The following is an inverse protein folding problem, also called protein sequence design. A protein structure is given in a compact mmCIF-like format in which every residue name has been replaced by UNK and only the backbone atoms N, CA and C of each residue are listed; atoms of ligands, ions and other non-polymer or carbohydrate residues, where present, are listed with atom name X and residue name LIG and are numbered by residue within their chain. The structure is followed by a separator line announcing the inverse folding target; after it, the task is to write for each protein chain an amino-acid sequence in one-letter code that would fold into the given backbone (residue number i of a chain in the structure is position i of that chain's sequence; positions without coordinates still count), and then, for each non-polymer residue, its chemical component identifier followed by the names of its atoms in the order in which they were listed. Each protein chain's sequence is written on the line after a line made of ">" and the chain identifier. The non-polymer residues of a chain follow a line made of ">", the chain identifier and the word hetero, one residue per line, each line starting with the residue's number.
data_IF_010153804784
#
_entry.id   IF_010153804784
#
_cell.length_a   1.000
_cell.length_b   1.000
_cell.length_c   1.000
_cell.angle_alpha   90.00
_cell.angle_beta   90.00
_cell.angle_gamma   90.00
#
_symmetry.space_group_name_H-M   'P 1'
#
loop_
_entity.id
_entity.type
_entity.pdbx_description
1 polymer ?
#
# COMPACT_ATOMS: atom_id res chain seq x y z
N UNK A 1 -10.18 4.45 -29.31
CA UNK A 1 -10.36 5.45 -28.31
C UNK A 1 -9.20 6.93 -28.45
N UNK A 2 -9.79 8.20 -28.23
CA UNK A 2 -9.28 9.60 -27.96
C UNK A 2 -9.48 10.17 -27.05
N UNK A 3 -8.19 10.54 -26.61
CA UNK A 3 -9.11 11.77 -25.35
C UNK A 3 -8.30 13.20 -25.74
N UNK A 4 -8.90 14.38 -25.55
CA UNK A 4 -7.78 15.79 -25.95
C UNK A 4 -8.13 16.49 -24.61
N UNK A 5 -6.69 16.54 -24.71
CA UNK A 5 -6.44 17.27 -23.83
C UNK A 5 -6.47 18.76 -22.93
N UNK A 6 -7.54 19.18 -24.46
CA UNK A 6 -7.58 20.66 -24.16
C UNK A 6 -9.28 20.48 -23.14
N UNK A 7 -10.11 19.86 -24.32
CA UNK A 7 -11.24 19.99 -24.29
C UNK A 7 -12.10 18.72 -23.13
N UNK A 8 -10.56 17.84 -22.49
CA UNK A 8 -10.96 16.94 -21.80
C UNK A 8 -12.10 16.05 -22.04
N UNK A 9 -12.50 15.50 -23.69
CA UNK A 9 -13.16 14.67 -24.01
C UNK A 9 -12.41 13.65 -24.51
N UNK A 10 -13.25 12.13 -23.61
CA UNK A 10 -12.98 11.06 -24.22
C UNK A 10 -14.04 10.79 -25.14
N UNK A 11 -13.58 9.84 -26.43
CA UNK A 11 -14.49 9.06 -27.27
C UNK A 11 -13.89 8.05 -27.34
N UNK A 12 -15.03 7.35 -27.49
CA UNK A 12 -14.19 5.76 -27.50
C UNK A 12 -15.31 4.94 -28.50
N UNK A 13 -14.37 3.81 -29.33
CA UNK A 13 -14.52 3.33 -30.81
C UNK A 13 -14.73 2.51 -30.20
N UNK A 14 -15.50 1.45 -30.71
CA UNK A 14 -15.39 -0.36 -30.86
C UNK A 14 -16.06 -0.23 -32.27
N UNK A 15 -15.18 -1.65 -32.48
CA UNK A 15 -15.41 -2.20 -33.47
C UNK A 15 -16.82 -3.24 -33.70
N UNK A 16 -17.84 -2.50 -34.50
CA UNK A 16 -19.05 -3.55 -34.40
C UNK A 16 -19.36 -3.26 -36.00
N UNK A 17 -19.85 -5.05 -36.46
CA UNK A 17 -19.74 -5.15 -37.79
C UNK A 17 -18.94 -4.73 -39.07
N UNK A 18 -17.88 -4.35 -38.57
CA UNK A 18 -16.32 -4.32 -39.51
C UNK A 18 -16.47 -2.71 -39.33
N UNK A 19 -17.33 -1.82 -38.85
CA UNK A 19 -16.76 -0.66 -38.71
C UNK A 19 -16.45 -0.12 -37.27
N UNK A 20 -16.02 0.65 -37.21
CA UNK A 20 -15.48 1.82 -35.58
C UNK A 20 -16.77 3.16 -35.37
N UNK A 21 -17.86 2.30 -34.37
CA UNK A 21 -19.13 3.27 -33.90
C UNK A 21 -18.28 3.52 -32.75
N UNK A 22 -18.81 5.27 -32.82
CA UNK A 22 -18.50 6.05 -32.02
C UNK A 22 -19.46 5.73 -30.40
N UNK A 23 -18.96 5.06 -28.80
CA UNK A 23 -19.67 4.51 -28.20
C UNK A 23 -20.01 5.94 -27.38
N UNK A 24 -21.04 5.90 -26.36
CA UNK A 24 -21.70 6.78 -25.77
C UNK A 24 -20.99 6.43 -23.94
N UNK A 25 -20.31 7.34 -23.58
CA UNK A 25 -19.82 6.94 -22.54
C UNK A 25 -20.55 7.95 -20.80
N UNK A 26 -20.93 7.19 -20.32
CA UNK A 26 -21.91 7.90 -18.69
C UNK A 26 -20.87 8.02 -17.75
N UNK A 27 -21.11 9.34 -17.36
CA UNK A 27 -20.18 9.92 -16.62
C UNK A 27 -18.52 10.14 -16.82
N UNK A 28 -18.43 9.81 -17.75
CA UNK A 28 -16.80 9.60 -18.43
C UNK A 28 -15.90 8.67 -18.42
N UNK A 29 -16.68 7.47 -17.58
CA UNK A 29 -16.19 5.84 -17.85
C UNK A 29 -16.85 5.19 -18.99
N UNK A 30 -16.56 4.19 -18.85
CA UNK A 30 -16.53 3.41 -20.15
C UNK A 30 -15.90 2.19 -20.00
N UNK A 31 -16.98 0.85 -19.72
CA UNK A 31 -16.81 -0.05 -19.55
C UNK A 31 -16.71 -1.15 -20.36
N UNK A 32 -15.43 -2.12 -20.58
CA UNK A 32 -14.88 -2.88 -21.71
C UNK A 32 -15.27 -4.65 -21.65
N UNK A 33 -16.69 -4.82 -21.58
CA UNK A 33 -16.89 -6.34 -21.23
C UNK A 33 -15.80 -7.60 -20.84
N UNK A 34 -14.67 -7.43 -22.53
CA UNK A 34 -14.16 -8.31 -22.96
C UNK A 34 -12.61 -8.32 -22.34
N UNK A 35 -12.63 -7.12 -21.49
CA UNK A 35 -11.27 -6.83 -20.76
C UNK A 35 -11.23 -6.98 -19.30
N UNK A 36 -13.37 -7.09 -18.54
CA UNK A 36 -13.32 -7.00 -17.35
C UNK A 36 -12.56 -5.49 -16.98
N UNK A 37 -12.76 -4.69 -17.73
CA UNK A 37 -11.61 -3.26 -17.24
C UNK A 37 -12.55 -2.29 -17.71
N UNK A 38 -12.28 -1.01 -17.27
CA UNK A 38 -13.07 0.25 -17.76
C UNK A 38 -12.51 0.98 -18.24
N UNK A 39 -12.43 2.52 -18.65
CA UNK A 39 -11.28 3.43 -18.74
C UNK A 39 -12.53 4.38 -18.44
N UNK A 40 -11.89 5.83 -17.72
CA UNK A 40 -12.30 7.18 -17.19
C UNK A 40 -11.31 7.90 -16.83
N UNK A 41 -11.53 8.89 -16.43
CA UNK A 41 -11.23 10.15 -16.28
C UNK A 41 -11.05 10.52 -14.95
N UNK A 42 -10.04 10.11 -14.48
CA UNK A 42 -9.24 10.52 -13.00
C UNK A 42 -8.56 12.05 -12.81
N UNK A 43 -8.88 12.69 -11.98
CA UNK A 43 -8.43 14.06 -11.81
C UNK A 43 -7.97 14.06 -10.51
N UNK A 44 -5.98 14.58 -10.70
CA UNK A 44 -5.42 14.09 -10.12
C UNK A 44 -3.89 14.41 -10.25
N UNK A 45 -2.72 14.66 -9.69
CA UNK A 45 -1.65 14.63 -9.58
C UNK A 45 -0.85 13.62 -10.25
N UNK A 46 -0.46 13.61 -11.58
CA UNK A 46 0.66 12.89 -12.36
C UNK A 46 1.73 13.25 -12.79
N UNK A 47 3.41 12.90 -12.69
CA UNK A 47 4.11 13.21 -13.39
C UNK A 47 4.43 14.90 -13.24
N UNK A 48 4.12 15.10 -11.85
CA UNK A 48 4.08 16.30 -11.90
C UNK A 48 2.45 17.57 -12.47
N UNK A 49 2.03 17.05 -12.98
CA UNK A 49 1.04 17.85 -13.59
C UNK A 49 -0.46 17.13 -12.52
N UNK A 50 -1.29 18.37 -12.24
CA UNK A 50 -2.42 17.93 -11.85
C UNK A 50 -3.86 18.42 -13.00
N UNK A 51 -4.41 17.24 -13.27
CA UNK A 51 -5.46 17.56 -14.13
C UNK A 51 -6.00 16.57 -14.50
N UNK A 52 -6.97 16.05 -15.20
CA UNK A 52 -7.76 14.96 -15.85
C UNK A 52 -6.74 14.01 -16.70
N UNK A 53 -6.59 12.83 -16.25
CA UNK A 53 -5.87 11.53 -16.65
C UNK A 53 -6.75 10.50 -16.83
N UNK A 54 -6.39 10.17 -18.10
CA UNK A 54 -7.44 8.61 -18.41
C UNK A 54 -6.56 7.15 -17.26
N UNK A 55 -7.50 6.71 -16.46
CA UNK A 55 -7.16 5.62 -15.68
C UNK A 55 -7.93 4.36 -16.22
N UNK A 56 -6.88 3.54 -15.69
CA UNK A 56 -8.28 2.11 -15.55
C UNK A 56 -9.13 2.33 -14.48
N UNK A 57 -10.08 1.08 -14.15
CA UNK A 57 -10.72 0.54 -13.35
C UNK A 57 -11.14 -0.66 -12.92
N UNK A 58 -10.87 -1.57 -12.25
CA UNK A 58 -11.70 -3.15 -11.74
C UNK A 58 -13.24 -2.95 -11.69
N UNK A 59 -13.56 -4.28 -11.76
CA UNK A 59 -14.99 -4.45 -11.75
C UNK A 59 -15.96 -4.10 -10.67
N UNK A 60 -15.12 -3.95 -9.39
CA UNK A 60 -15.62 -3.33 -8.43
C UNK A 60 -15.54 -1.67 -8.39
N UNK A 61 -14.82 -0.78 -9.34
CA UNK A 61 -14.93 0.37 -9.83
C UNK A 61 -13.56 0.69 -9.34
N UNK A 62 -12.32 0.12 -8.30
CA UNK A 62 -11.18 0.50 -8.01
C UNK A 62 -10.60 0.84 -9.29
N UNK A 63 -9.54 2.55 -8.75
CA UNK A 63 -8.36 2.48 -9.66
C UNK A 63 -7.65 1.98 -9.42
N UNK A 64 -6.92 0.96 -10.83
CA UNK A 64 -6.15 0.80 -10.89
C UNK A 64 -4.89 1.45 -10.48
N UNK A 65 -3.79 0.87 -9.51
CA UNK A 65 -2.64 1.72 -9.39
C UNK A 65 -1.81 1.86 -10.22
N UNK A 66 -0.96 3.41 -10.12
CA UNK A 66 -0.05 3.33 -11.07
C UNK A 66 1.27 2.83 -10.48
N UNK A 67 2.22 2.31 -11.40
CA UNK A 67 3.50 2.25 -10.56
C UNK A 67 4.06 3.07 -9.56
N UNK A 68 4.26 4.18 -10.20
CA UNK A 68 4.29 4.85 -8.69
C UNK A 68 3.06 5.01 -7.47
N UNK A 69 2.16 4.40 -7.39
CA UNK A 69 1.44 4.16 -6.10
C UNK A 69 2.02 3.54 -5.42
N UNK A 70 2.10 2.22 -6.60
CA UNK A 70 2.27 0.63 -6.34
C UNK A 70 3.77 0.44 -5.44
N UNK A 71 4.42 1.39 -5.57
CA UNK A 71 5.84 1.84 -5.19
C UNK A 71 5.86 2.17 -4.12
N UNK A 72 4.96 3.54 -3.74
CA UNK A 72 5.12 4.21 -2.62
C UNK A 72 4.26 3.35 -1.62
N UNK A 73 3.14 2.46 -1.93
CA UNK A 73 2.22 1.74 -0.99
C UNK A 73 3.62 0.30 -0.39
N UNK A 74 4.20 0.00 -1.04
CA UNK A 74 5.51 -1.01 -1.67
C UNK A 74 5.94 -0.27 0.27
N UNK A 75 6.64 0.59 -0.41
CA UNK A 75 7.67 1.39 0.64
C UNK A 75 7.30 1.73 2.01
N UNK A 76 5.62 2.10 2.26
CA UNK A 76 5.03 2.34 3.01
C UNK A 76 5.13 1.03 4.08
N UNK A 77 4.47 -0.07 3.68
CA UNK A 77 4.30 -1.33 3.63
C UNK A 77 5.74 -2.27 4.33
N UNK A 78 6.57 -1.83 3.76
CA UNK A 78 8.12 -2.10 4.02
C UNK A 78 8.67 -1.15 5.72
N UNK A 79 8.32 0.18 5.81
CA UNK A 79 8.64 1.09 6.61
C UNK A 79 7.72 0.20 7.86
N UNK A 80 6.65 0.13 7.98
CA UNK A 80 6.10 -0.39 8.90
C UNK A 80 6.06 -1.71 9.11
N UNK A 81 6.35 -2.40 8.64
CA UNK A 81 7.42 -4.02 9.10
C UNK A 81 8.53 -3.77 9.50
N UNK A 82 9.24 -2.77 9.40
CA UNK A 82 10.36 -2.13 9.95
C UNK A 82 10.36 -1.82 11.31
N UNK A 83 8.83 -0.96 11.57
CA UNK A 83 8.81 -0.20 12.73
C UNK A 83 8.50 -1.44 13.66
N UNK A 84 7.70 -2.08 13.51
CA UNK A 84 7.15 -3.30 14.16
C UNK A 84 7.81 -3.91 14.81
N UNK A 85 8.90 -4.53 13.89
CA UNK A 85 9.95 -5.42 14.02
C UNK A 85 11.23 -4.61 15.16
N UNK A 86 11.45 -3.57 14.81
CA UNK A 86 11.89 -2.42 16.05
C UNK A 86 11.52 -2.45 16.95
N UNK A 87 10.36 -2.60 17.32
CA UNK A 87 9.12 -2.31 18.11
C UNK A 87 9.26 -3.91 19.25
N UNK A 88 9.37 -5.11 18.58
CA UNK A 88 9.41 -6.37 19.11
C UNK A 88 10.71 -5.98 19.46
N UNK A 89 11.50 -5.86 18.71
CA UNK A 89 13.18 -6.42 19.43
C UNK A 89 13.81 -5.06 20.26
N UNK A 90 12.93 -3.94 20.83
CA UNK A 90 13.57 -2.71 21.81
C UNK A 90 12.43 -3.61 22.99
N UNK A 91 11.50 -3.85 22.96
CA UNK A 91 10.54 -4.28 24.27
C UNK A 91 11.11 -6.38 24.21
N UNK A 92 11.72 -7.27 23.33
CA UNK A 92 12.36 -8.21 24.00
C UNK A 92 13.45 -7.95 24.98
N UNK A 93 14.36 -6.92 24.04
CA UNK A 93 15.55 -6.13 25.12
C UNK A 93 15.43 -5.50 26.07
N UNK A 94 14.32 -5.11 26.77
CA UNK A 94 13.56 -4.42 27.73
C UNK A 94 13.25 -5.58 28.77
N UNK A 95 12.89 -6.83 28.50
CA UNK A 95 12.34 -8.01 29.11
C UNK A 95 13.71 -8.56 29.44
N UNK A 96 14.73 -8.67 28.74
CA UNK A 96 15.91 -9.62 29.04
C UNK A 96 16.56 -9.01 29.80
N UNK A 97 16.57 -7.11 29.42
CA UNK A 97 17.52 -6.47 30.96
C UNK A 97 16.66 -6.65 32.38
N UNK A 98 15.43 -6.62 32.13
CA UNK A 98 14.55 -6.30 33.87
C UNK A 98 14.90 -7.70 34.53
N UNK A 99 14.85 -8.79 33.71
CA UNK A 99 14.87 -10.32 34.28
C UNK A 99 16.77 -10.19 34.67
N UNK A 100 17.11 -9.93 33.72
CA UNK A 100 19.04 -9.39 34.41
C UNK A 100 19.08 -9.38 35.64
N UNK A 101 18.68 -8.06 36.14
CA UNK A 101 18.08 -7.38 36.94
C UNK A 101 17.62 -7.89 38.01
N UNK A 102 16.63 -8.60 37.86
CA UNK A 102 15.99 -9.58 38.95
C UNK A 102 16.93 -10.66 39.47
N UNK A 103 17.61 -11.01 38.69
CA UNK A 103 18.43 -12.40 38.51
C UNK A 103 19.78 -11.99 39.72
N UNK A 104 20.33 -10.62 39.68
CA UNK A 104 21.28 -10.40 40.24
C UNK A 104 20.50 -9.99 41.24
N UNK A 105 20.10 -8.97 41.29
CA UNK A 105 19.14 -8.48 43.20
C UNK A 105 19.03 -9.64 43.80
N UNK A 106 18.60 -10.93 43.21
CA UNK A 106 17.98 -12.46 43.95
C UNK A 106 18.94 -13.20 44.30
N UNK A 107 20.01 -12.90 43.56
CA UNK A 107 21.66 -13.80 44.03
C UNK A 107 22.31 -12.87 44.39
N UNK A 108 22.56 -11.83 44.60
CA UNK A 108 22.53 -10.79 46.19
C UNK A 108 22.31 -10.65 47.36
N UNK A 109 21.05 -11.09 47.01
CA UNK A 109 20.24 -11.46 48.21
C UNK A 109 20.62 -12.72 49.02
N UNK A 110 20.81 -14.00 48.11
CA UNK A 110 20.61 -14.83 48.48
C UNK A 110 22.16 -15.05 49.41
N UNK A 111 22.85 -14.32 48.77
CA UNK A 111 24.26 -14.52 49.51
C UNK A 111 24.98 -13.66 50.45
N UNK A 112 23.72 -12.92 50.62
CA UNK A 112 23.39 -12.29 52.31
C UNK A 112 23.03 -13.60 52.97
N UNK A 113 22.24 -14.00 53.10
CA UNK A 113 21.44 -15.64 53.38
C UNK A 113 22.61 -16.43 53.86
N UNK A 114 23.87 -16.58 53.08
CA UNK A 114 24.67 -17.29 53.42
C UNK A 114 24.80 -18.54 52.08
N UNK A 115 24.13 -18.50 51.52
CA UNK A 115 23.80 -19.31 50.38
C UNK A 115 24.47 -18.92 49.06
N UNK A 116 25.07 -19.85 48.64
CA UNK A 116 25.88 -19.46 47.21
C UNK A 116 25.03 -19.69 46.38
N UNK A 117 24.66 -18.63 45.09
CA UNK A 117 23.54 -19.00 44.25
C UNK A 117 24.13 -19.58 42.86
N UNK A 118 25.31 -19.99 42.90
CA UNK A 118 26.86 -20.54 41.70
C UNK A 118 26.96 -21.76 41.73
N UNK A 119 26.01 -22.82 42.86
CA UNK A 119 25.68 -24.25 43.14
C UNK A 119 25.33 -24.53 42.92
N UNK A 120 23.72 -23.80 42.07
CA UNK A 120 22.13 -24.49 42.02
C UNK A 120 22.40 -24.31 40.30
#
# INVERSE_FOLDING_TARGET
>A
LNFDRVSNELRIFKLEGGSYQLQTIDNSKFWIPELQLAIGLWLGQYRGLNRLWLRWYDQHGNWIPTDAELERQRAEQERQQKELAQQEAQQERQQKELAQQRAQQLAERLRQMGINPDEI
#
